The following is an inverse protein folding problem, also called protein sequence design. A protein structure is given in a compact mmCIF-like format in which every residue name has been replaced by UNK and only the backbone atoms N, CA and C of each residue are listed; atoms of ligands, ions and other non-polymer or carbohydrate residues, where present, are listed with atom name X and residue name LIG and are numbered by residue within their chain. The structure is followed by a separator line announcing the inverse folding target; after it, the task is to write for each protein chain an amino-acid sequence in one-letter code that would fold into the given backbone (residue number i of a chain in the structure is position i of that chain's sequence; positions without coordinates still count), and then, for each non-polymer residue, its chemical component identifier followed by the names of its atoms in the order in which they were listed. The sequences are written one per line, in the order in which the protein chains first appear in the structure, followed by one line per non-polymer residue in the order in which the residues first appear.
data_IF_441241347221
#
_entry.id   IF_441241347221
#
_cell.length_a   1.000
_cell.length_b   1.000
_cell.length_c   1.000
_cell.angle_alpha   90.00
_cell.angle_beta   90.00
_cell.angle_gamma   90.00
#
_symmetry.space_group_name_H-M   'P 1'
#
loop_
_entity.id
_entity.type
_entity.pdbx_description
1 polymer ?
#
# COMPACT_ATOMS: atom_id res chain seq x y z
N UNK A 1 -38.38 -18.53 64.30
CA UNK A 1 -37.55 -17.47 63.19
C UNK A 1 -36.90 -18.59 62.36
N UNK A 2 -36.80 -18.15 60.82
CA UNK A 2 -36.20 -18.96 59.93
C UNK A 2 -34.98 -17.51 59.06
N UNK A 3 -34.20 -17.77 59.31
CA UNK A 3 -33.02 -17.44 59.03
C UNK A 3 -32.60 -17.50 57.70
N UNK A 4 -32.82 -16.46 56.61
CA UNK A 4 -32.30 -16.92 55.37
C UNK A 4 -30.89 -15.96 55.45
N UNK A 5 -29.93 -17.67 54.46
CA UNK A 5 -29.07 -17.05 54.11
C UNK A 5 -29.23 -16.57 52.65
N UNK A 6 -28.21 -15.15 52.43
CA UNK A 6 -28.74 -15.26 50.92
C UNK A 6 -26.79 -15.11 50.60
N UNK A 7 -26.72 -16.21 49.92
CA UNK A 7 -25.47 -16.58 48.87
C UNK A 7 -25.14 -15.47 47.96
N UNK A 8 -24.15 -14.62 48.21
CA UNK A 8 -24.26 -13.48 46.80
C UNK A 8 -22.69 -14.04 46.43
N UNK A 9 -23.36 -14.91 44.51
CA UNK A 9 -22.16 -15.12 44.13
C UNK A 9 -21.64 -14.23 43.27
N UNK A 10 -20.01 -14.17 43.79
CA UNK A 10 -19.16 -13.17 42.94
C UNK A 10 -19.04 -13.64 41.69
N UNK A 11 -19.20 -13.01 40.59
CA UNK A 11 -18.83 -13.27 39.05
C UNK A 11 -18.15 -12.61 38.83
N UNK A 12 -16.45 -12.87 39.02
CA UNK A 12 -15.39 -13.08 38.63
C UNK A 12 -14.99 -13.03 37.00
N UNK A 13 -15.36 -11.42 36.64
CA UNK A 13 -15.08 -11.65 35.42
C UNK A 13 -13.47 -11.52 34.81
N UNK A 14 -13.06 -12.55 34.22
CA UNK A 14 -11.37 -12.84 34.12
C UNK A 14 -11.19 -12.18 32.65
N UNK A 15 -10.57 -10.62 33.10
CA UNK A 15 -10.36 -10.03 31.59
C UNK A 15 -8.84 -10.53 31.52
N UNK A 16 -9.29 -10.95 30.00
CA UNK A 16 -7.53 -11.83 29.57
C UNK A 16 -7.44 -10.53 28.97
N UNK A 17 -6.42 -9.73 29.43
CA UNK A 17 -5.52 -8.88 28.87
C UNK A 17 -4.96 -9.58 27.11
N UNK A 18 -5.31 -9.31 26.29
CA UNK A 18 -4.68 -9.75 24.59
C UNK A 18 -3.53 -8.89 24.62
N UNK A 19 -2.27 -9.95 25.25
CA UNK A 19 -1.06 -9.51 24.38
C UNK A 19 -0.73 -9.60 23.36
N UNK A 20 -0.84 -7.98 22.80
CA UNK A 20 -0.55 -8.13 21.41
C UNK A 20 1.41 -8.46 21.06
N UNK A 21 1.56 -9.51 20.55
CA UNK A 21 2.80 -9.97 20.33
C UNK A 21 2.96 -8.53 19.64
N UNK A 22 3.79 -7.93 19.02
CA UNK A 22 4.86 -7.25 18.24
C UNK A 22 5.75 -7.98 17.74
N UNK A 23 5.90 -8.71 16.76
CA UNK A 23 7.12 -9.57 16.49
C UNK A 23 8.29 -8.54 16.44
N UNK A 24 8.99 -9.05 17.47
CA UNK A 24 10.31 -8.59 17.29
C UNK A 24 11.07 -8.74 16.26
N UNK A 25 11.98 -8.13 15.61
CA UNK A 25 13.07 -8.21 14.28
C UNK A 25 14.26 -8.34 15.22
N UNK A 26 14.15 -9.59 15.37
CA UNK A 26 15.50 -10.38 15.52
C UNK A 26 16.67 -10.08 15.31
N UNK A 27 16.75 -9.40 14.16
CA UNK A 27 18.12 -9.01 12.94
C UNK A 27 17.62 -7.86 12.71
N UNK A 28 18.89 -7.35 11.93
CA UNK A 28 18.27 -5.94 11.14
C UNK A 28 18.59 -6.97 9.53
N UNK A 29 18.02 -6.55 8.69
CA UNK A 29 17.78 -6.38 7.27
C UNK A 29 18.27 -5.19 6.51
N UNK A 30 18.78 -5.57 5.16
CA UNK A 30 19.01 -4.59 4.12
C UNK A 30 18.79 -4.99 2.67
N UNK A 31 18.07 -4.16 2.07
CA UNK A 31 17.93 -4.26 0.73
C UNK A 31 18.10 -3.09 -0.15
N UNK A 32 18.01 -3.50 -1.27
CA UNK A 32 18.25 -2.62 -2.24
C UNK A 32 17.49 -2.61 -3.70
N UNK A 33 17.22 -1.31 -3.66
CA UNK A 33 16.04 -1.31 -5.28
C UNK A 33 17.01 -1.37 -6.71
N UNK A 34 18.41 -1.19 -6.44
CA UNK A 34 19.40 -1.69 -7.33
C UNK A 34 19.84 -3.03 -7.97
N UNK A 35 18.57 -4.38 -6.75
CA UNK A 35 18.99 -5.92 -6.73
C UNK A 35 17.85 -5.61 -6.46
N UNK A 36 16.98 -5.60 -7.63
CA UNK A 36 15.33 -5.92 -6.59
C UNK A 36 14.92 -7.59 -6.85
N UNK A 37 14.12 -7.77 -6.08
CA UNK A 37 14.18 -9.35 -5.80
C UNK A 37 12.99 -10.32 -6.96
N UNK A 38 12.04 -9.10 -7.35
CA UNK A 38 10.95 -9.09 -8.63
C UNK A 38 11.28 -7.64 -9.59
N UNK A 39 11.09 -7.96 -10.60
CA UNK A 39 10.41 -6.66 -11.83
C UNK A 39 9.34 -6.90 -12.71
N UNK A 40 8.42 -6.28 -12.66
CA UNK A 40 7.54 -6.38 -13.17
C UNK A 40 7.61 -5.14 -13.96
N UNK A 41 7.20 -5.53 -15.37
CA UNK A 41 7.41 -4.69 -16.29
C UNK A 41 5.54 -4.19 -17.23
N UNK A 42 5.36 -3.45 -17.26
CA UNK A 42 4.43 -2.68 -18.21
C UNK A 42 4.47 -1.55 -18.90
N UNK A 43 3.23 -1.15 -19.51
CA UNK A 43 3.27 -0.11 -20.62
C UNK A 43 3.78 1.24 -19.78
N UNK A 44 4.42 1.70 -20.46
CA UNK A 44 5.44 2.96 -19.70
C UNK A 44 5.96 2.84 -18.26
N UNK A 45 6.05 1.59 -18.00
CA UNK A 45 6.52 1.60 -16.46
C UNK A 45 6.95 0.33 -15.72
N UNK A 46 7.84 0.10 -14.91
CA UNK A 46 8.28 -1.00 -14.22
C UNK A 46 7.99 -0.70 -12.85
N UNK A 47 7.69 -1.47 -12.05
CA UNK A 47 7.85 -1.86 -10.05
C UNK A 47 8.81 -3.14 -10.36
N UNK A 48 9.54 -2.21 -9.62
CA UNK A 48 10.56 -3.28 -8.56
C UNK A 48 10.30 -3.65 -7.25
N UNK A 49 10.86 -4.60 -6.75
CA UNK A 49 10.32 -5.02 -5.16
C UNK A 49 11.26 -5.56 -4.68
N UNK A 50 11.13 -5.50 -3.44
CA UNK A 50 12.18 -5.97 -2.24
C UNK A 50 11.02 -6.36 -0.69
N UNK A 51 12.11 -7.53 -0.23
CA UNK A 51 10.91 -7.60 0.97
C UNK A 51 11.85 -7.79 2.25
N UNK A 52 11.27 -6.82 2.77
CA UNK A 52 12.33 -6.62 4.43
C UNK A 52 11.12 -7.07 5.47
N UNK A 53 11.60 -8.19 6.03
CA UNK A 53 11.05 -8.71 7.29
C UNK A 53 9.31 -9.11 7.00
N UNK A 54 9.44 -9.91 5.93
CA UNK A 54 8.13 -10.46 5.30
C UNK A 54 7.41 -9.36 4.64
N UNK A 55 7.75 -7.92 4.82
CA UNK A 55 6.61 -6.69 4.22
C UNK A 55 7.59 -6.59 2.34
N UNK A 56 6.03 -6.42 1.27
CA UNK A 56 7.15 -6.43 0.63
C UNK A 56 7.02 -4.83 0.25
N UNK A 57 7.73 -4.26 -0.41
CA UNK A 57 8.02 -2.31 -0.60
C UNK A 57 8.39 -2.53 -2.17
N UNK A 58 7.78 -1.36 -3.15
CA UNK A 58 7.71 -1.48 -3.99
C UNK A 58 8.45 0.00 -4.61
N UNK A 59 9.61 0.45 -5.81
CA UNK A 59 9.92 1.05 -6.57
C UNK A 59 8.84 1.55 -7.82
N UNK A 60 8.08 1.97 -7.89
CA UNK A 60 7.35 1.97 -9.46
C UNK A 60 8.11 3.32 -9.99
N UNK A 61 8.09 3.12 -11.28
CA UNK A 61 8.91 4.03 -12.27
C UNK A 61 7.89 4.64 -13.25
N UNK A 62 6.80 5.79 -13.46
CA UNK A 62 6.15 6.15 -14.84
C UNK A 62 6.79 6.89 -15.90
N UNK A 63 6.51 6.33 -17.00
CA UNK A 63 7.44 7.15 -18.00
C UNK A 63 6.29 8.10 -18.25
N UNK A 64 6.75 9.34 -18.82
CA UNK A 64 5.79 10.47 -19.56
C UNK A 64 4.42 9.54 -20.35
N UNK A 65 3.45 10.22 -20.43
CA UNK A 65 2.23 9.61 -21.08
C UNK A 65 1.66 8.43 -20.64
N UNK A 66 2.47 7.25 -19.04
CA UNK A 66 1.70 6.58 -18.62
C UNK A 66 0.49 7.40 -17.64
N UNK A 67 -1.14 6.26 -17.69
CA UNK A 67 -1.90 6.06 -17.28
C UNK A 67 -2.56 5.01 -16.53
N UNK A 68 -2.80 5.33 -15.71
CA UNK A 68 -3.07 3.91 -15.12
C UNK A 68 -4.71 3.01 -15.84
N UNK A 69 -5.39 3.94 -16.08
CA UNK A 69 -6.15 3.39 -17.03
C UNK A 69 -5.89 2.93 -18.40
N UNK A 70 -4.99 3.57 -18.94
CA UNK A 70 -4.55 2.71 -20.31
C UNK A 70 -3.28 1.97 -20.35
N UNK A 71 -2.45 1.57 -19.11
CA UNK A 71 -1.16 0.49 -19.00
C UNK A 71 -1.46 -0.18 -18.39
N UNK A 72 -2.50 -0.17 -17.36
CA UNK A 72 -3.27 -1.43 -16.14
C UNK A 72 -4.15 -2.16 -16.15
N UNK A 73 -5.34 -1.32 -16.92
CA UNK A 73 -6.64 -1.48 -15.98
C UNK A 73 -7.21 -2.70 -17.03
N UNK A 74 -7.03 -2.82 -18.11
CA UNK A 74 -6.97 -4.04 -18.84
C UNK A 74 -6.18 -5.27 -18.39
N UNK A 75 -5.18 -5.53 -17.85
CA UNK A 75 -4.52 -6.50 -17.23
C UNK A 75 -5.25 -6.68 -15.54
N UNK A 76 -5.42 -5.56 -14.81
CA UNK A 76 -6.29 -5.73 -13.78
C UNK A 76 -7.65 -6.41 -13.86
N UNK A 77 -8.36 -6.01 -15.02
CA UNK A 77 -9.83 -6.23 -15.25
C UNK A 77 -10.84 -5.58 -14.05
N UNK A 78 -10.21 -4.54 -13.46
CA UNK A 78 -10.95 -3.79 -12.62
C UNK A 78 -11.41 -2.37 -13.28
N UNK A 79 -12.27 -1.44 -12.99
CA UNK A 79 -13.07 0.08 -13.48
C UNK A 79 -12.00 0.74 -13.19
N UNK A 80 -11.29 1.08 -11.79
CA UNK A 80 -10.08 1.63 -11.11
C UNK A 80 -9.22 0.91 -10.27
N UNK A 81 -7.94 1.67 -10.20
CA UNK A 81 -6.95 1.01 -8.88
C UNK A 81 -7.82 0.53 -7.44
N UNK A 82 -7.85 -0.92 -7.71
CA UNK A 82 -7.97 -1.30 -6.52
C UNK A 82 -7.05 -1.60 -5.76
N UNK A 83 -5.52 -1.16 -5.53
CA UNK A 83 -4.66 -1.19 -5.01
C UNK A 83 -4.47 0.16 -4.05
N UNK A 84 -4.54 -0.38 -2.60
CA UNK A 84 -4.39 1.13 -1.57
C UNK A 84 -3.14 1.17 -1.74
N UNK A 85 -2.61 2.21 -1.59
CA UNK A 85 -1.35 3.09 -1.51
C UNK A 85 -0.78 3.62 -0.38
N UNK A 86 0.53 3.47 0.23
CA UNK A 86 0.85 4.22 0.76
C UNK A 86 2.71 4.69 0.23
N UNK A 87 2.70 6.01 -0.12
CA UNK A 87 3.46 5.91 -0.92
C UNK A 87 4.18 7.47 -0.37
N UNK A 88 5.73 7.41 -0.98
CA UNK A 88 6.15 8.71 -1.03
C UNK A 88 7.15 8.86 -2.77
N UNK A 89 7.16 10.23 -2.65
CA UNK A 89 7.14 10.45 -4.41
C UNK A 89 8.47 11.56 -4.03
N UNK A 90 9.32 10.44 -5.20
CA UNK A 90 11.06 10.87 -5.43
C UNK A 90 11.02 11.57 -6.21
N UNK A 91 10.44 11.57 -7.53
CA UNK A 91 10.53 12.58 -8.74
C UNK A 91 8.92 12.73 -9.32
N UNK A 92 8.78 13.92 -10.01
CA UNK A 92 7.63 13.82 -11.26
C UNK A 92 6.99 14.44 -10.43
N UNK A 93 5.44 14.17 -10.97
CA UNK A 93 4.17 14.91 -10.59
C UNK A 93 3.12 14.04 -11.04
N UNK A 94 2.86 13.48 -10.20
CA UNK A 94 1.77 12.22 -10.35
C UNK A 94 0.47 12.71 -10.16
N UNK A 95 -0.55 13.10 -11.40
CA UNK A 95 -1.93 12.97 -10.55
C UNK A 95 -2.54 12.50 -10.51
N UNK A 96 -4.08 12.29 -9.71
CA UNK A 96 -4.69 10.92 -8.86
C UNK A 96 -5.87 11.52 -9.11
N UNK A 97 -6.92 10.94 -9.77
CA UNK A 97 -8.42 11.09 -10.09
C UNK A 97 -9.17 9.91 -9.00
N UNK A 98 -9.59 10.04 -7.98
CA UNK A 98 -10.72 9.20 -7.42
C UNK A 98 -11.93 8.92 -7.89
N UNK A 99 -12.48 7.70 -7.73
CA UNK A 99 -13.53 7.47 -7.88
C UNK A 99 -14.80 8.79 -7.35
N UNK A 100 -14.68 9.19 -6.69
CA UNK A 100 -15.50 10.27 -6.60
C UNK A 100 -15.74 11.69 -6.96
N UNK A 101 -14.53 11.74 -7.89
CA UNK A 101 -14.03 12.64 -8.70
C UNK A 101 -12.81 13.49 -7.66
N UNK A 102 -12.56 13.89 -6.61
CA UNK A 102 -11.54 13.99 -6.09
C UNK A 102 -10.49 14.54 -7.12
N UNK A 103 -9.75 15.37 -7.00
CA UNK A 103 -8.36 15.00 -7.94
C UNK A 103 -7.67 15.83 -7.03
N UNK A 104 -6.33 15.45 -7.40
CA UNK A 104 -4.91 16.49 -6.92
C UNK A 104 -3.56 15.73 -7.81
N UNK A 105 -2.49 16.69 -7.37
CA UNK A 105 -0.79 16.07 -7.90
C UNK A 105 -0.48 15.88 -6.80
N UNK A 106 0.75 14.87 -6.79
CA UNK A 106 1.56 14.63 -5.84
C UNK A 106 2.46 15.09 -6.18
N UNK A 107 3.93 15.71 -5.60
CA UNK A 107 4.96 15.85 -6.41
C UNK A 107 6.13 15.58 -5.58
N UNK A 108 7.79 15.62 -5.84
CA UNK A 108 8.87 15.21 -5.32
C UNK A 108 8.59 15.95 -4.07
N UNK A 109 8.76 15.09 -3.21
CA UNK A 109 8.75 15.06 -1.62
C UNK A 109 7.27 14.85 -0.81
N UNK A 110 6.19 14.71 -1.68
CA UNK A 110 5.13 14.34 -0.94
C UNK A 110 5.13 13.43 -0.69
N UNK A 111 4.02 12.34 0.63
CA UNK A 111 3.75 11.87 0.42
C UNK A 111 2.30 11.06 0.70
N UNK A 112 1.56 10.27 0.08
CA UNK A 112 -0.27 9.79 -0.34
C UNK A 112 -0.48 8.89 0.98
N UNK A 113 -1.41 8.81 0.78
CA UNK A 113 -2.49 7.59 1.03
C UNK A 113 -3.43 7.51 0.47
N UNK A 114 -3.24 6.40 -0.62
CA UNK A 114 -4.69 6.21 -1.66
C UNK A 114 -5.65 5.05 -0.98
N UNK A 115 -6.63 5.12 -0.77
CA UNK A 115 -7.68 4.30 -1.28
C UNK A 115 -7.79 3.69 -2.13
N UNK A 116 -8.38 2.36 -2.12
CA UNK A 116 -8.99 1.69 -3.66
C UNK A 116 -9.67 2.58 -4.08
N UNK A 117 -10.07 2.75 -5.31
CA UNK A 117 -11.02 3.48 -6.42
C UNK A 117 -10.12 4.98 -7.16
N UNK A 118 -9.02 4.52 -8.05
CA UNK A 118 -8.38 5.68 -8.35
C UNK A 118 -7.74 5.39 -9.61
N UNK A 119 -7.67 6.18 -10.66
CA UNK A 119 -6.77 6.31 -11.71
C UNK A 119 -5.59 7.44 -11.31
N UNK A 120 -4.71 7.38 -11.97
CA UNK A 120 -3.59 8.29 -12.12
C UNK A 120 -2.72 8.22 -13.05
N UNK A 121 -2.11 9.35 -13.23
CA UNK A 121 -1.11 9.66 -14.69
C UNK A 121 0.25 10.67 -14.17
N UNK A 122 0.82 10.39 -14.99
CA UNK A 122 2.11 11.45 -14.85
C UNK A 122 1.79 12.50 -15.92
N UNK A 123 2.16 14.01 -15.44
CA UNK A 123 1.68 14.90 -15.43
C UNK A 123 3.57 15.53 -16.12
N UNK A 124 3.04 16.24 -17.27
CA UNK A 124 4.55 16.70 -17.44
C UNK A 124 5.51 15.57 -18.47
N UNK A 125 6.56 15.53 -18.42
CA UNK A 125 7.79 15.29 -19.30
C UNK A 125 8.83 14.54 -18.53
N UNK A 126 8.44 14.80 -16.68
CA UNK A 126 9.48 14.12 -16.12
C UNK A 126 8.74 12.81 -15.77
N UNK A 127 9.99 11.81 -15.24
CA UNK A 127 9.27 10.85 -15.06
C UNK A 127 9.23 10.86 -13.67
N UNK A 128 8.32 10.19 -13.38
CA UNK A 128 7.27 9.53 -11.94
C UNK A 128 8.09 8.80 -11.30
N UNK A 129 8.78 8.79 -9.93
CA UNK A 129 9.50 7.29 -9.16
C UNK A 129 8.64 7.43 -7.71
N UNK A 130 7.86 6.64 -7.41
CA UNK A 130 7.43 6.51 -5.85
C UNK A 130 7.96 5.22 -5.03
N UNK A 131 8.11 5.36 -3.93
CA UNK A 131 8.23 4.37 -2.95
C UNK A 131 6.91 4.25 -2.38
N UNK A 132 6.56 2.44 -2.54
CA UNK A 132 5.11 2.21 -2.14
C UNK A 132 5.66 1.56 -0.97
N UNK A 133 5.04 1.48 0.10
CA UNK A 133 4.93 0.75 1.40
C UNK A 133 3.85 -0.01 1.51
N UNK A 134 2.90 -0.01 0.56
CA UNK A 134 1.52 -0.91 1.12
C UNK A 134 1.00 -1.15 -0.39
N UNK A 135 0.18 -2.34 -1.06
CA UNK A 135 -0.76 -2.53 -1.98
C UNK A 135 0.40 -3.00 -3.03
N UNK A 136 1.97 -3.46 -3.27
CA UNK A 136 2.48 -3.72 -4.24
C UNK A 136 2.33 -5.34 -4.49
N UNK A 137 1.76 -5.91 -3.78
CA UNK A 137 1.90 -7.35 -3.29
C UNK A 137 1.18 -7.61 -4.63
N UNK A 138 0.60 -7.89 -5.40
CA UNK A 138 -0.66 -7.97 -6.47
C UNK A 138 -0.54 -6.90 -7.56
N UNK A 139 -0.09 -6.01 -7.44
CA UNK A 139 0.30 -4.87 -8.32
C UNK A 139 0.78 -5.04 -9.58
N UNK A 140 0.50 -4.85 -10.87
CA UNK A 140 1.30 -5.04 -12.18
C UNK A 140 1.30 -6.51 -12.34
N UNK A 141 0.38 -7.38 -11.61
CA UNK A 141 0.88 -8.93 -11.87
C UNK A 141 0.52 -9.21 -13.32
N UNK A 142 0.95 -9.81 -13.89
CA UNK A 142 0.01 -10.59 -15.11
C UNK A 142 -1.00 -11.71 -14.78
N UNK A 143 -2.09 -11.40 -14.93
CA UNK A 143 -3.21 -12.72 -14.75
C UNK A 143 -2.84 -14.30 -15.68
#
# INVERSE_FOLDING_TARGET
MKTKFFLLAGLFILMTAATHIHPTLETAEHKSFNKPEEVRSFALGKLELVTLHGAKLGRATFQPGWKWSTSLKESSGTKSCEAPHYQYHVSGTLRILMDDGTTFDCKAGDVSALPMGHDAWVVGKEPVVVIDFQGMVDYAKAK
#
